data_IF_005150222499
#
_entry.id   IF_005150222499
#
_cell.length_a   1.000
_cell.length_b   1.000
_cell.length_c   1.000
_cell.angle_alpha   90.00
_cell.angle_beta   90.00
_cell.angle_gamma   90.00
#
_symmetry.space_group_name_H-M   'P 1'
#
loop_
_entity.id
_entity.type
_entity.pdbx_description
1 polymer ?
#
# COMPACT_ATOMS: atom_id res chain seq x y z
N UNK A 1 0.62 3.56 -1.70
CA UNK A 1 -0.23 2.38 -1.74
C UNK A 1 -1.56 3.36 -1.50
N UNK A 2 -3.08 3.12 -1.94
CA UNK A 2 -3.92 3.80 -1.56
C UNK A 2 -4.90 2.57 -1.36
N UNK A 3 -5.96 3.01 -1.30
CA UNK A 3 -7.38 2.10 -0.98
C UNK A 3 -8.54 2.48 -1.22
N UNK A 4 -9.40 2.05 -2.58
CA UNK A 4 -10.77 2.23 -3.36
C UNK A 4 -11.49 2.55 -2.68
N UNK A 5 -11.97 2.49 -1.15
CA UNK A 5 -12.82 2.91 -0.37
C UNK A 5 -12.75 3.80 0.88
N UNK A 6 -11.84 4.82 0.20
CA UNK A 6 -11.11 5.28 1.41
C UNK A 6 -12.17 6.67 1.12
N UNK A 7 -12.88 6.81 1.94
CA UNK A 7 -13.83 8.51 2.02
C UNK A 7 -12.89 9.75 1.93
N UNK A 8 -11.59 9.71 2.09
CA UNK A 8 -10.89 10.83 2.68
C UNK A 8 -10.39 11.61 1.48
N UNK A 9 -9.75 10.30 0.77
CA UNK A 9 -8.42 10.61 -0.02
C UNK A 9 -9.44 10.63 -2.15
N UNK A 10 -10.15 11.43 -2.75
CA UNK A 10 -11.05 10.85 -4.09
C UNK A 10 -10.02 10.72 -5.14
N UNK A 11 -10.31 9.77 -5.97
CA UNK A 11 -9.68 9.71 -7.08
C UNK A 11 -8.77 10.73 -7.81
N UNK A 12 -9.08 11.79 -7.92
CA UNK A 12 -8.38 13.10 -8.03
C UNK A 12 -7.00 13.25 -7.48
N UNK A 13 -7.30 12.49 -6.47
CA UNK A 13 -6.34 13.39 -5.37
C UNK A 13 -4.65 11.52 -5.96
N UNK A 14 -5.22 10.69 -6.20
CA UNK A 14 -4.40 9.66 -6.46
C UNK A 14 -4.05 9.37 -7.88
N UNK A 15 -5.22 9.49 -8.85
CA UNK A 15 -4.57 9.34 -10.72
C UNK A 15 -3.79 10.01 -10.45
N UNK A 16 -3.11 11.10 -10.62
CA UNK A 16 -1.88 11.21 -11.25
C UNK A 16 -0.73 10.49 -10.79
N UNK A 17 -0.55 10.54 -9.61
CA UNK A 17 0.30 9.03 -8.79
C UNK A 17 0.30 7.89 -9.39
N UNK A 18 -0.74 7.41 -9.52
CA UNK A 18 -0.57 6.40 -10.49
C UNK A 18 -0.38 6.84 -11.72
N UNK A 19 -0.44 7.80 -12.45
CA UNK A 19 0.08 7.80 -14.09
C UNK A 19 1.33 7.63 -14.06
N UNK A 20 2.27 8.45 -12.77
CA UNK A 20 3.38 8.46 -12.47
C UNK A 20 3.60 7.42 -12.60
N UNK A 21 3.55 6.64 -11.65
CA UNK A 21 4.11 5.10 -11.50
C UNK A 21 4.09 4.27 -12.49
N UNK A 22 2.70 4.61 -13.77
CA UNK A 22 3.14 4.07 -14.93
C UNK A 22 4.00 4.32 -15.72
N UNK A 23 4.23 5.72 -15.87
CA UNK A 23 5.55 5.92 -16.92
C UNK A 23 6.56 5.99 -16.11
N UNK A 24 7.22 4.99 -14.88
CA UNK A 24 8.20 5.20 -14.11
C UNK A 24 8.33 3.78 -13.47
N UNK A 25 9.54 2.90 -13.99
CA UNK A 25 10.07 1.83 -13.29
C UNK A 25 10.17 1.80 -12.26
N UNK A 26 10.64 2.92 -12.11
CA UNK A 26 11.35 2.74 -10.01
C UNK A 26 9.92 3.30 -8.97
N UNK A 27 8.55 2.99 -9.58
CA UNK A 27 7.42 3.46 -8.83
C UNK A 27 6.61 2.15 -8.90
N UNK A 28 5.97 1.69 -8.04
CA UNK A 28 4.76 0.66 -7.83
C UNK A 28 3.74 1.67 -7.35
N UNK A 29 2.56 1.82 -7.51
CA UNK A 29 1.04 2.10 -7.04
C UNK A 29 0.76 1.11 -7.05
N UNK A 30 -0.05 0.75 -5.74
CA UNK A 30 -0.81 -0.39 -5.62
C UNK A 30 -1.58 0.06 -5.05
N UNK A 31 -3.40 -0.04 -5.47
CA UNK A 31 -4.42 0.13 -4.94
C UNK A 31 -5.40 -1.14 -4.83
N UNK A 32 -5.60 -0.87 -3.43
CA UNK A 32 -6.43 -2.18 -2.92
C UNK A 32 -7.69 -1.58 -3.05
N UNK A 33 -8.68 -2.79 -2.94
CA UNK A 33 -9.95 -2.88 -3.27
C UNK A 33 -10.82 -2.12 -1.98
N UNK A 34 -10.33 -2.49 -1.28
CA UNK A 34 -10.53 -2.36 0.55
C UNK A 34 -9.28 -2.08 1.24
N UNK A 35 -9.52 -1.43 2.25
CA UNK A 35 -8.54 -1.07 3.40
C UNK A 35 -8.21 0.47 3.74
N UNK A 36 -9.86 1.70 2.63
CA UNK A 36 -9.53 2.90 2.79
C UNK A 36 -9.98 3.53 4.46
N UNK A 37 -9.76 4.17 4.55
CA UNK A 37 -9.70 4.79 5.98
C UNK A 37 -9.05 3.38 7.11
N UNK A 38 -9.38 1.92 6.76
CA UNK A 38 -9.20 1.45 7.31
C UNK A 38 -7.89 0.38 7.54
N UNK A 39 -6.66 1.07 8.12
CA UNK A 39 -6.29 1.19 9.06
C UNK A 39 -6.33 1.71 10.10
N UNK A 40 -7.24 2.74 10.10
CA UNK A 40 -7.82 3.65 10.99
C UNK A 40 -8.30 2.84 12.32
N UNK A 41 -8.97 1.26 12.24
CA UNK A 41 -9.34 0.80 13.56
C UNK A 41 -8.83 -0.52 13.41
N UNK A 42 -7.72 -0.87 13.62
CA UNK A 42 -6.62 -2.60 13.36
C UNK A 42 -7.52 -3.04 15.14
N UNK A 43 -8.50 -2.04 15.70
CA UNK A 43 -9.21 -2.57 17.30
C UNK A 43 -9.26 -1.47 17.93
N UNK A 44 -10.48 -1.21 17.86
CA UNK A 44 -11.17 -0.82 18.76
C UNK A 44 -9.93 0.67 19.95
N UNK A 45 -10.96 1.85 19.45
CA UNK A 45 -10.69 3.25 20.29
C UNK A 45 -9.77 4.28 19.44
N UNK A 46 -9.99 5.41 20.26
CA UNK A 46 -9.32 6.54 19.88
C UNK A 46 -7.59 6.48 19.48
N UNK A 47 -7.22 5.35 19.72
CA UNK A 47 -5.95 5.12 19.96
C UNK A 47 -4.97 3.83 19.27
N UNK A 48 -4.35 4.51 17.60
CA UNK A 48 -3.65 3.54 17.30
C UNK A 48 -2.83 3.00 17.32
N UNK A 49 -2.50 1.65 16.65
CA UNK A 49 -1.46 0.52 17.41
C UNK A 49 -0.08 1.15 16.74
N UNK A 50 0.66 0.81 17.72
CA UNK A 50 2.30 0.99 17.02
C UNK A 50 2.61 0.58 15.60
N UNK A 51 2.09 -0.73 15.40
CA UNK A 51 2.36 -1.35 13.81
C UNK A 51 0.86 -1.42 13.38
N UNK A 52 0.92 -0.59 12.40
CA UNK A 52 0.22 -0.95 11.38
C UNK A 52 -0.21 -2.29 10.31
N UNK A 53 -1.23 -2.10 9.73
CA UNK A 53 -1.19 -3.23 8.67
C UNK A 53 -0.50 -2.87 7.42
N UNK A 54 0.05 -1.64 7.22
CA UNK A 54 0.47 -1.01 6.53
C UNK A 54 1.94 -1.66 6.24
N UNK A 55 2.53 -1.55 7.83
CA UNK A 55 3.94 -1.74 8.23
C UNK A 55 4.37 -2.80 7.98
N UNK A 56 3.28 -3.78 8.32
CA UNK A 56 3.30 -5.08 7.59
C UNK A 56 3.60 -5.43 6.32
N UNK A 57 2.56 -4.69 5.54
CA UNK A 57 2.60 -5.06 4.36
C UNK A 57 4.11 -4.63 3.45
N UNK A 58 4.36 -3.67 3.76
CA UNK A 58 5.79 -3.09 3.54
C UNK A 58 6.60 -4.24 3.59
N UNK A 59 6.64 -4.70 4.92
CA UNK A 59 7.91 -5.71 5.24
C UNK A 59 7.15 -7.15 3.89
N UNK A 60 6.18 -7.52 3.98
CA UNK A 60 5.85 -8.45 3.19
C UNK A 60 6.47 -8.69 1.74
N UNK A 61 5.57 -7.33 1.05
CA UNK A 61 5.83 -6.83 0.07
C UNK A 61 8.12 -6.78 -0.16
N UNK A 62 8.50 -6.22 0.96
CA UNK A 62 9.80 -6.24 0.91
C UNK A 62 10.52 -7.27 0.84
N UNK A 63 10.21 -8.75 1.76
CA UNK A 63 10.41 -10.06 1.47
C UNK A 63 10.32 -10.85 0.31
N UNK A 64 8.73 -10.68 -0.07
CA UNK A 64 8.25 -11.22 -1.90
C UNK A 64 9.09 -10.18 -2.27
N UNK A 65 10.06 -9.37 -2.66
CA UNK A 65 10.52 -8.75 -3.69
C UNK A 65 11.78 -9.84 -3.99
N UNK A 66 12.73 -9.82 -2.39
CA UNK A 66 14.26 -10.30 -2.01
C UNK A 66 13.87 -12.05 -2.38
N UNK A 67 12.81 -12.50 -2.48
CA UNK A 67 12.78 -14.06 -2.77
C UNK A 67 12.54 -13.84 -4.23
N UNK A 68 11.52 -12.78 -5.09
CA UNK A 68 11.78 -12.81 -6.37
C UNK A 68 12.99 -12.61 -6.94
N UNK A 69 13.43 -12.00 -7.11
CA UNK A 69 15.21 -11.71 -6.89
C UNK A 69 16.30 -12.45 -6.90
N UNK A 70 15.69 -13.45 -6.00
CA UNK A 70 17.00 -14.42 -5.27
C UNK A 70 17.43 -15.26 -5.95
N UNK A 71 15.48 -15.93 -6.79
CA UNK A 71 14.83 -17.03 -7.46
C UNK A 71 16.05 -16.82 -9.19
N UNK A 72 15.16 -15.02 -9.06
CA UNK A 72 16.11 -15.15 -10.63
C UNK A 72 16.95 -15.27 -11.28
N UNK A 73 18.55 -16.07 -10.07
CA UNK A 73 19.72 -15.37 -10.38
C UNK A 73 20.43 -16.71 -11.01
N UNK A 74 19.37 -17.71 -11.27
CA UNK A 74 20.06 -19.01 -11.66
C UNK A 74 20.32 -19.02 -13.26
#
# INVERSE_FOLDING_TARGET
MNALDDPLVPPCLWQPVRELAATNEHFGFILTKHGGHLGFLEGSGIIPNSVTWLDRCIVELANAAIVVYSEGTD
#
